data_IF_730064783643
#
_entry.id   IF_730064783643
#
_cell.length_a   1.000
_cell.length_b   1.000
_cell.length_c   1.000
_cell.angle_alpha   90.00
_cell.angle_beta   90.00
_cell.angle_gamma   90.00
#
_symmetry.space_group_name_H-M   'P 1'
#
loop_
_entity.id
_entity.type
_entity.pdbx_description
1 polymer ?
#
# COMPACT_ATOMS: atom_id res chain seq x y z
N UNK A 1 0.81 11.07 8.52
CA UNK A 1 2.80 10.84 8.60
C UNK A 1 3.25 12.03 9.10
N UNK A 2 3.29 12.10 10.53
CA UNK A 2 3.56 13.23 11.43
C UNK A 2 5.17 12.67 12.43
N UNK A 3 5.24 11.46 12.49
CA UNK A 3 5.92 10.40 12.97
C UNK A 3 7.32 10.34 12.23
N UNK A 4 7.16 10.61 10.98
CA UNK A 4 8.12 10.32 9.73
C UNK A 4 9.13 11.78 9.95
N UNK A 5 8.68 13.09 10.83
CA UNK A 5 9.24 14.06 10.58
C UNK A 5 9.55 14.80 11.99
N UNK A 6 9.14 13.97 13.22
CA UNK A 6 10.00 14.14 14.64
C UNK A 6 11.32 13.68 14.65
N UNK A 7 12.08 13.91 15.14
CA UNK A 7 13.69 13.15 15.30
C UNK A 7 13.12 12.04 16.50
N UNK A 8 12.24 10.91 16.20
CA UNK A 8 12.11 9.83 16.68
C UNK A 8 13.73 9.47 16.31
N UNK A 9 13.95 8.20 17.51
CA UNK A 9 15.13 7.20 17.29
C UNK A 9 14.74 6.61 15.84
N UNK A 10 16.09 6.07 15.61
CA UNK A 10 15.63 5.61 13.77
C UNK A 10 15.07 4.34 13.87
N UNK A 11 15.22 3.45 15.22
CA UNK A 11 14.08 2.43 15.82
C UNK A 11 12.77 2.20 15.37
N UNK A 12 12.02 3.37 16.02
CA UNK A 12 10.55 3.27 15.21
C UNK A 12 10.21 3.83 14.17
N UNK A 13 11.08 4.18 13.37
CA UNK A 13 10.92 4.50 11.72
C UNK A 13 11.50 3.25 10.71
N UNK A 14 12.44 2.92 11.15
CA UNK A 14 12.70 0.98 10.80
C UNK A 14 11.28 0.47 11.03
N UNK A 15 11.27 0.40 12.11
CA UNK A 15 10.12 -0.72 12.06
C UNK A 15 8.48 -0.45 11.85
N UNK A 16 8.14 0.93 11.53
CA UNK A 16 6.86 1.64 10.57
C UNK A 16 7.33 1.36 9.16
N UNK A 17 8.39 1.60 8.88
CA UNK A 17 8.67 1.89 7.33
C UNK A 17 8.54 0.21 6.57
N UNK A 18 8.98 -0.82 7.63
CA UNK A 18 9.38 -2.44 6.89
C UNK A 18 7.23 -2.85 7.00
N UNK A 19 6.63 -1.99 6.92
CA UNK A 19 5.22 -2.41 6.60
C UNK A 19 4.09 -1.61 6.77
N UNK A 20 4.08 -0.26 7.12
CA UNK A 20 2.77 0.47 6.50
C UNK A 20 2.57 0.83 5.04
N UNK A 21 3.12 0.76 4.26
CA UNK A 21 3.24 0.99 2.77
C UNK A 21 2.51 -0.22 2.19
N UNK A 22 3.10 -1.61 2.46
CA UNK A 22 2.43 -3.16 2.84
C UNK A 22 1.13 -2.80 2.63
N UNK A 23 1.40 -2.80 4.23
CA UNK A 23 -0.23 -2.99 4.84
C UNK A 23 -1.37 -1.80 3.98
N UNK A 24 -1.70 -0.86 3.39
CA UNK A 24 -2.40 -0.16 2.50
C UNK A 24 -2.40 -1.02 0.96
N UNK A 25 -1.42 -1.90 0.75
CA UNK A 25 -1.79 -2.62 -0.52
C UNK A 25 -2.46 -3.70 0.37
N UNK A 26 -1.77 -4.27 1.23
CA UNK A 26 -2.79 -5.91 1.95
C UNK A 26 -4.21 -5.19 1.85
N UNK A 27 -4.61 -3.77 2.59
CA UNK A 27 -5.69 -4.02 2.74
C UNK A 27 -6.78 -3.12 1.52
N UNK A 28 -6.12 -2.78 0.76
CA UNK A 28 -6.54 -2.48 -0.87
C UNK A 28 -7.35 -3.99 -1.69
N UNK A 29 -6.63 -4.86 -0.95
CA UNK A 29 -6.47 -6.06 -2.00
C UNK A 29 -7.93 -7.02 -0.81
N UNK A 30 -7.49 -6.68 0.75
CA UNK A 30 -9.02 -7.43 1.45
C UNK A 30 -10.29 -6.81 1.13
N UNK A 31 -10.26 -5.16 0.66
CA UNK A 31 -11.11 -4.73 0.30
C UNK A 31 -11.91 -5.08 -1.10
N UNK A 32 -10.92 -5.66 -1.76
CA UNK A 32 -11.53 -5.89 -3.53
C UNK A 32 -12.81 -6.89 -3.23
N UNK A 33 -13.73 -6.26 -4.53
CA UNK A 33 -15.26 -6.76 -4.49
C UNK A 33 -14.74 -8.21 -5.39
N UNK A 34 -15.49 -9.44 -5.35
CA UNK A 34 -15.24 -10.81 -6.12
C UNK A 34 -16.75 -10.55 -7.07
N UNK A 35 -17.04 -9.09 -7.58
CA UNK A 35 -18.12 -8.54 -9.09
C UNK A 35 -16.79 -9.10 -10.21
N UNK A 36 -18.08 -9.92 -10.83
CA UNK A 36 -17.62 -10.22 -12.26
C UNK A 36 -17.22 -8.96 -13.14
N UNK A 37 -17.34 -7.86 -13.11
CA UNK A 37 -16.72 -6.72 -13.85
C UNK A 37 -16.34 -5.81 -13.29
N UNK A 38 -14.88 -6.21 -13.08
CA UNK A 38 -13.79 -5.13 -12.48
C UNK A 38 -13.44 -4.20 -13.59
N UNK A 39 -13.83 -4.49 -15.11
CA UNK A 39 -12.53 -3.92 -16.33
C UNK A 39 -14.07 -3.40 -17.24
N UNK A 40 -14.79 -3.07 -16.79
CA UNK A 40 -16.00 -2.45 -17.68
C UNK A 40 -15.44 -0.96 -17.53
N UNK A 41 -15.62 -0.48 -18.53
CA UNK A 41 -15.13 1.14 -18.99
C UNK A 41 -16.09 2.01 -17.41
N UNK A 42 -16.91 1.38 -17.08
CA UNK A 42 -17.64 2.19 -15.75
C UNK A 42 -16.53 1.90 -14.51
N UNK A 43 -16.23 0.45 -14.29
CA UNK A 43 -15.14 0.42 -13.11
C UNK A 43 -13.76 1.07 -13.41
N UNK A 44 -13.24 0.90 -14.62
CA UNK A 44 -11.93 1.60 -14.64
C UNK A 44 -12.28 3.36 -14.39
N UNK A 45 -12.87 3.91 -14.91
CA UNK A 45 -13.21 5.24 -14.86
C UNK A 45 -13.35 5.00 -13.09
N UNK A 46 -14.06 4.96 -12.58
CA UNK A 46 -14.49 4.95 -11.34
C UNK A 46 -13.40 4.89 -10.51
N UNK A 47 -12.08 3.49 -10.51
CA UNK A 47 -11.00 3.55 -10.16
C UNK A 47 -9.95 4.88 -10.18
N UNK A 48 -9.82 5.23 -11.28
CA UNK A 48 -9.31 6.65 -11.90
C UNK A 48 -9.61 7.52 -11.59
N UNK A 49 -10.96 7.98 -11.01
CA UNK A 49 -11.85 8.48 -10.36
C UNK A 49 -11.16 8.68 -9.14
N UNK A 50 -11.57 7.80 -8.24
CA UNK A 50 -11.18 8.02 -6.93
C UNK A 50 -10.06 7.86 -6.57
N UNK A 51 -8.34 7.68 -6.99
CA UNK A 51 -7.33 7.74 -7.10
C UNK A 51 -6.58 9.03 -7.64
N UNK A 52 -6.77 9.14 -8.98
CA UNK A 52 -6.46 10.33 -9.86
C UNK A 52 -6.62 11.57 -9.45
N UNK A 53 -8.04 11.80 -8.98
CA UNK A 53 -8.62 13.07 -8.56
C UNK A 53 -7.85 13.69 -7.13
N UNK A 54 -8.04 12.73 -6.24
CA UNK A 54 -7.12 13.17 -5.08
C UNK A 54 -6.03 13.46 -5.20
N UNK A 55 -5.04 12.71 -6.16
CA UNK A 55 -3.56 12.43 -6.17
C UNK A 55 -3.57 14.33 -6.81
N UNK A 56 -4.31 14.57 -7.81
CA UNK A 56 -4.50 16.21 -8.59
C UNK A 56 -4.90 17.26 -7.35
N UNK A 57 -6.23 17.01 -6.66
CA UNK A 57 -6.32 17.50 -5.72
C UNK A 57 -5.25 18.03 -4.65
N UNK A 58 -4.66 16.81 -3.89
CA UNK A 58 -3.49 17.45 -2.87
C UNK A 58 -2.35 17.82 -4.31
N UNK A 59 -1.79 17.51 -5.39
CA UNK A 59 -0.73 17.90 -6.33
C UNK A 59 -0.76 19.64 -6.69
N UNK A 60 -1.75 19.64 -6.86
CA UNK A 60 -2.29 21.22 -7.50
C UNK A 60 -2.01 22.59 -6.35
N UNK A 61 -2.51 22.45 -5.17
CA UNK A 61 -2.26 23.70 -4.01
C UNK A 61 -0.95 23.17 -3.50
N UNK A 62 -0.18 21.71 -3.35
CA UNK A 62 0.77 21.71 -2.63
C UNK A 62 2.34 22.26 -3.61
N UNK A 63 2.07 22.16 -5.10
CA UNK A 63 3.04 22.60 -6.28
C UNK A 63 2.52 24.65 -6.26
N UNK A 64 1.76 25.09 -6.01
CA UNK A 64 1.47 26.24 -5.88
C UNK A 64 2.05 27.08 -4.71
N UNK A 65 2.14 26.18 -3.99
CA UNK A 65 2.68 26.52 -2.34
C UNK A 65 4.16 26.23 -2.89
N UNK A 66 4.64 25.49 -3.53
CA UNK A 66 6.42 25.42 -3.38
C UNK A 66 6.56 26.38 -4.51
N UNK A 67 6.16 26.31 -5.66
CA UNK A 67 6.28 27.78 -6.45
C UNK A 67 6.32 28.88 -6.03
N UNK A 68 5.23 29.30 -4.89
CA UNK A 68 5.44 30.97 -4.61
C UNK A 68 7.29 30.60 -3.77
N UNK A 69 6.92 29.78 -2.66
CA UNK A 69 7.74 29.94 -1.41
C UNK A 69 9.37 29.62 -2.17
N UNK A 70 9.54 28.83 -2.99
CA UNK A 70 10.96 28.68 -3.92
C UNK A 70 11.09 29.24 -4.76
N UNK A 71 10.33 30.21 -5.71
CA UNK A 71 10.40 31.19 -6.39
C UNK A 71 11.23 30.75 -7.61
N UNK A 72 11.27 29.97 -8.64
CA UNK A 72 12.20 28.80 -9.40
C UNK A 72 12.77 29.97 -10.46
N UNK A 73 13.72 30.49 -10.78
CA UNK A 73 14.36 30.85 -11.34
C UNK A 73 14.65 31.00 -12.68
N UNK A 74 14.57 29.72 -13.07
CA UNK A 74 14.66 28.71 -14.96
C UNK A 74 12.77 28.62 -14.71
N UNK A 75 12.71 28.35 -15.88
CA UNK A 75 11.39 27.16 -16.69
C UNK A 75 11.83 25.97 -16.49
N UNK A 76 12.88 25.15 -16.37
CA UNK A 76 13.28 24.36 -16.10
C UNK A 76 12.96 23.45 -14.37
N UNK A 77 13.36 24.69 -13.69
CA UNK A 77 13.45 24.25 -12.23
C UNK A 77 11.54 24.42 -12.35
N UNK A 78 10.84 25.13 -12.52
CA UNK A 78 9.14 25.09 -12.58
C UNK A 78 8.59 24.10 -13.44
N UNK A 79 9.13 23.66 -14.54
CA UNK A 79 8.15 22.00 -14.68
C UNK A 79 8.84 21.28 -13.87
N UNK A 80 10.23 20.68 -13.25
CA UNK A 80 10.50 19.39 -12.78
C UNK A 80 9.25 19.34 -12.18
N UNK A 81 9.06 19.44 -11.30
CA UNK A 81 7.89 18.75 -10.10
C UNK A 81 7.25 18.28 -11.46
N UNK A 82 5.93 18.94 -11.97
CA UNK A 82 5.13 18.78 -13.34
C UNK A 82 5.35 17.55 -13.95
N UNK A 83 6.67 17.65 -14.79
CA UNK A 83 7.25 16.32 -15.04
C UNK A 83 7.01 15.14 -14.05
N UNK A 84 7.85 15.19 -12.86
CA UNK A 84 7.80 14.18 -11.61
C UNK A 84 6.30 13.63 -11.49
N UNK A 85 5.45 14.93 -11.61
CA UNK A 85 4.03 13.94 -10.97
C UNK A 85 3.66 13.11 -12.15
N UNK A 86 4.23 13.06 -13.29
CA UNK A 86 3.65 12.05 -14.46
C UNK A 86 4.61 11.15 -14.54
N UNK A 87 5.63 11.21 -14.35
CA UNK A 87 6.76 10.20 -14.49
C UNK A 87 7.48 9.57 -13.25
N UNK A 88 8.60 10.25 -12.41
CA UNK A 88 9.59 10.16 -11.03
C UNK A 88 8.70 10.92 -10.27
N UNK A 89 7.37 10.51 -9.89
CA UNK A 89 6.88 10.69 -9.24
C UNK A 89 7.16 10.09 -7.40
N UNK A 90 8.35 8.89 -7.29
CA UNK A 90 8.95 8.49 -6.37
C UNK A 90 9.55 9.18 -5.89
N UNK A 91 10.78 9.76 -6.74
CA UNK A 91 12.15 10.06 -5.87
C UNK A 91 12.48 11.88 -6.17
N UNK A 92 11.36 11.92 -7.29
CA UNK A 92 11.98 13.39 -7.55
C UNK A 92 10.45 14.91 -7.49
N UNK A 93 9.60 14.00 -6.59
CA UNK A 93 8.61 14.94 -6.50
C UNK A 93 8.81 15.70 -5.42
N UNK A 94 8.98 16.62 -5.04
CA UNK A 94 9.58 17.55 -3.75
C UNK A 94 8.67 18.32 -2.96
N UNK A 95 7.17 17.80 -3.10
CA UNK A 95 6.35 18.16 -2.36
C UNK A 95 5.20 17.22 -2.10
N UNK A 96 4.69 16.56 -0.92
CA UNK A 96 3.92 15.57 -0.22
C UNK A 96 4.42 14.22 -1.03
N UNK A 97 5.38 13.77 -0.74
CA UNK A 97 6.19 12.29 -0.63
C UNK A 97 5.21 11.39 -0.54
N UNK A 98 3.87 11.43 0.30
CA UNK A 98 3.20 10.28 0.13
C UNK A 98 2.56 10.14 -1.43
N UNK A 99 1.84 11.01 -2.25
CA UNK A 99 1.37 11.40 -3.17
C UNK A 99 1.56 9.66 -4.60
N UNK A 100 2.52 9.33 -4.11
CA UNK A 100 2.98 8.58 -5.41
C UNK A 100 2.31 7.07 -4.82
N UNK A 101 1.76 6.52 -4.11
CA UNK A 101 1.36 5.82 -3.28
C UNK A 101 -0.46 5.70 -4.38
N UNK A 102 -0.95 6.40 -4.25
CA UNK A 102 -2.55 6.27 -5.61
C UNK A 102 -2.30 6.07 -6.40
N UNK A 103 -1.31 6.80 -7.56
CA UNK A 103 -1.29 6.09 -8.90
C UNK A 103 -0.47 4.93 -8.97
N UNK A 104 -0.02 4.60 -8.16
CA UNK A 104 1.17 2.95 -7.98
C UNK A 104 -0.12 2.53 -7.68
N UNK A 105 -1.28 2.39 -6.70
CA UNK A 105 -2.66 1.54 -6.29
C UNK A 105 -3.27 1.68 -7.36
N UNK A 106 -3.58 2.47 -8.29
CA UNK A 106 -4.47 2.74 -9.45
C UNK A 106 -3.55 1.24 -10.10
N UNK A 107 -2.27 1.08 -10.72
CA UNK A 107 -1.92 0.48 -11.68
C UNK A 107 -1.66 -0.92 -10.84
N UNK A 108 -1.87 -1.14 -9.54
CA UNK A 108 -1.67 -2.49 -8.44
C UNK A 108 -3.55 -2.83 -9.14
N UNK A 109 -4.30 -1.99 -8.66
CA UNK A 109 -5.76 -2.39 -8.82
C UNK A 109 -6.21 -2.71 -10.45
N UNK A 110 -5.68 -2.46 -11.19
CA UNK A 110 -5.72 -2.69 -12.44
C UNK A 110 -5.19 -3.73 -12.80
N UNK A 111 -3.96 -3.89 -13.26
CA UNK A 111 -3.26 -5.31 -13.16
C UNK A 111 -3.94 -6.34 -12.29
N UNK A 112 -4.01 -6.44 -10.94
CA UNK A 112 -4.87 -7.60 -10.41
C UNK A 112 -6.38 -7.54 -11.15
N UNK A 113 -7.45 -7.05 -10.98
CA UNK A 113 -8.55 -6.59 -12.50
C UNK A 113 -8.22 -7.66 -13.78
N UNK A 114 -6.97 -7.27 -14.17
CA UNK A 114 -6.38 -8.42 -15.43
C UNK A 114 -6.26 -10.02 -15.14
N UNK A 115 -5.47 -9.67 -14.15
CA UNK A 115 -5.41 -11.16 -13.70
C UNK A 115 -7.20 -12.23 -13.06
N UNK A 116 -7.25 -11.07 -12.16
CA UNK A 116 -8.35 -12.02 -11.38
C UNK A 116 -9.57 -12.31 -12.25
N UNK A 117 -9.99 -11.29 -13.38
CA UNK A 117 -11.28 -11.39 -14.51
C UNK A 117 -11.25 -12.96 -15.01
N UNK A 118 -9.99 -13.86 -15.38
CA UNK A 118 -9.74 -14.36 -16.13
C UNK A 118 -9.30 -15.85 -15.18
N UNK A 119 -9.39 -15.59 -14.00
CA UNK A 119 -9.18 -17.06 -12.93
C UNK A 119 -9.44 -16.60 -11.92
N UNK A 120 -10.38 -17.89 -11.38
CA UNK A 120 -10.82 -17.25 -10.09
C UNK A 120 -9.95 -18.51 -8.74
N UNK A 121 -9.13 -19.38 -9.28
CA UNK A 121 -8.05 -20.37 -8.51
C UNK A 121 -7.20 -19.53 -8.05
N UNK A 122 -6.84 -19.18 -6.55
CA UNK A 122 -5.64 -18.25 -6.32
C UNK A 122 -4.30 -18.88 -6.76
N UNK A 123 -4.21 -20.22 -7.17
CA UNK A 123 -2.63 -20.70 -7.39
C UNK A 123 -2.45 -20.44 -8.76
N UNK A 124 -3.34 -20.74 -9.63
CA UNK A 124 -3.48 -19.41 -10.72
C UNK A 124 -3.06 -18.28 -11.19
N UNK A 125 -3.71 -17.22 -10.25
CA UNK A 125 -3.85 -16.09 -9.80
C UNK A 125 -2.52 -15.89 -9.27
N UNK A 126 -1.64 -16.93 -8.60
CA UNK A 126 -0.32 -16.58 -7.92
C UNK A 126 0.80 -16.81 -9.02
N UNK A 127 0.47 -18.00 -10.27
CA UNK A 127 1.45 -18.35 -10.95
C UNK A 127 2.02 -16.87 -12.18
N UNK A 128 0.52 -16.25 -12.03
CA UNK A 128 0.10 -15.33 -12.69
C UNK A 128 1.03 -13.33 -12.38
N UNK A 129 1.01 -13.70 -11.23
CA UNK A 129 1.42 -12.12 -10.16
C UNK A 129 2.82 -12.29 -10.16
N UNK A 130 3.49 -13.65 -9.73
CA UNK A 130 5.11 -13.56 -9.66
C UNK A 130 5.86 -12.74 -10.72
N UNK A 131 5.49 -13.51 -12.10
CA UNK A 131 6.64 -12.25 -12.90
C UNK A 131 6.68 -11.38 -12.63
N UNK A 132 5.26 -9.95 -12.53
CA UNK A 132 4.93 -8.88 -11.88
C UNK A 132 5.86 -8.65 -10.60
N UNK A 133 6.06 -9.05 -9.78
CA UNK A 133 7.16 -9.22 -8.46
C UNK A 133 8.08 -9.16 -8.96
N UNK A 134 8.69 -10.18 -9.75
CA UNK A 134 10.39 -10.31 -10.26
C UNK A 134 10.70 -9.22 -10.83
N UNK A 135 9.89 -8.48 -11.87
CA UNK A 135 9.71 -7.03 -12.92
C UNK A 135 9.89 -6.35 -12.00
N UNK A 136 9.39 -6.10 -10.85
CA UNK A 136 8.95 -4.85 -9.95
C UNK A 136 10.30 -4.86 -9.42
N UNK A 137 10.50 -5.83 -8.33
CA UNK A 137 12.25 -6.50 -7.80
C UNK A 137 13.31 -5.64 -8.60
N UNK A 138 13.45 -6.81 -9.70
CA UNK A 138 14.57 -6.15 -10.89
C UNK A 138 14.22 -4.46 -11.32
N UNK A 139 12.97 -4.04 -11.94
CA UNK A 139 13.45 -2.72 -12.08
C UNK A 139 13.92 -1.76 -10.85
N UNK A 140 13.55 -2.37 -9.46
CA UNK A 140 13.62 -0.93 -8.62
C UNK A 140 14.84 -1.54 -7.82
N UNK A 141 15.08 -2.82 -7.90
CA UNK A 141 16.83 -2.85 -7.15
C UNK A 141 17.98 -2.84 -7.62
N UNK A 142 17.64 -3.73 -9.30
CA UNK A 142 18.67 -3.45 -10.18
C UNK A 142 18.97 -2.36 -11.44
N UNK A 143 18.05 -2.27 -11.97
CA UNK A 143 18.24 -1.68 -13.06
C UNK A 143 17.97 0.07 -12.67
N UNK A 144 16.88 0.34 -11.30
CA UNK A 144 17.03 1.41 -10.56
C UNK A 144 16.04 2.55 -11.88
N UNK A 145 15.67 1.90 -12.17
CA UNK A 145 14.34 2.53 -13.74
C UNK A 145 13.12 3.60 -13.27
N UNK A 146 12.87 4.44 -13.31
CA UNK A 146 12.05 5.58 -13.09
C UNK A 146 10.74 5.10 -14.27
N UNK A 147 9.38 4.41 -13.72
CA UNK A 147 8.66 3.78 -14.63
C UNK A 147 7.38 5.28 -13.96
N UNK A 148 6.58 5.40 -14.91
CA UNK A 148 5.60 6.79 -14.67
C UNK A 148 5.01 5.66 -13.55
N UNK A 149 4.21 6.67 -13.02
CA UNK A 149 3.41 6.54 -11.84
C UNK A 149 3.90 5.37 -10.23
N UNK A 150 4.78 5.32 -10.31
CA UNK A 150 5.67 3.88 -9.35
C UNK A 150 5.20 2.55 -10.11
N UNK A 151 5.29 2.62 -11.20
CA UNK A 151 4.51 1.24 -11.76
C UNK A 151 5.26 -0.21 -11.62
N UNK A 152 6.98 0.20 -11.20
CA UNK A 152 7.77 -0.63 -10.65
C UNK A 152 7.41 -1.70 -9.34
N UNK A 153 7.06 -0.45 -8.64
CA UNK A 153 6.47 -0.62 -6.96
C UNK A 153 5.56 -1.34 -6.95
N UNK A 154 4.64 -0.47 -8.03
CA UNK A 154 2.74 -1.28 -8.12
C UNK A 154 3.40 -2.80 -8.37
N UNK A 155 4.56 -3.24 -9.24
CA UNK A 155 4.12 -4.90 -9.27
C UNK A 155 4.96 -5.41 -8.17
N UNK A 156 5.61 -4.66 -7.19
CA UNK A 156 5.91 -5.45 -6.00
C UNK A 156 4.90 -5.15 -4.92
N UNK A 157 3.92 -4.18 -5.21
CA UNK A 157 2.50 -4.13 -4.27
C UNK A 157 1.75 -4.76 -4.84
N UNK A 158 1.67 -5.75 -5.98
CA UNK A 158 0.72 -6.72 -6.26
C UNK A 158 0.55 -8.06 -5.28
N UNK A 159 1.80 -8.36 -5.11
CA UNK A 159 1.87 -9.72 -4.08
C UNK A 159 1.19 -9.65 -2.23
N UNK A 160 1.56 -7.79 -2.44
CA UNK A 160 0.68 -7.94 -0.96
C UNK A 160 -1.20 -7.51 -1.13
N UNK A 161 -1.35 -6.98 -2.45
CA UNK A 161 -2.86 -6.67 -2.67
C UNK A 161 -3.05 -8.60 -3.05
N UNK A 162 -2.57 -9.14 -3.90
CA UNK A 162 -3.06 -10.61 -3.91
C UNK A 162 -2.81 -11.65 -2.40
N UNK A 163 -2.27 -11.28 -1.54
CA UNK A 163 -2.07 -11.43 0.20
C UNK A 163 -3.05 -11.05 0.83
N UNK A 164 -3.29 -10.16 0.63
CA UNK A 164 -5.00 -9.22 1.59
C UNK A 164 -6.32 -10.06 0.55
N UNK A 165 -6.17 -9.88 -0.79
CA UNK A 165 -7.50 -10.94 -1.25
C UNK A 165 -7.83 -12.13 -0.79
N UNK A 166 -6.69 -13.14 -0.48
CA UNK A 166 -6.36 -14.15 0.26
C UNK A 166 -6.99 -14.24 1.49
N UNK A 167 -6.53 -12.87 2.58
CA UNK A 167 -6.49 -13.21 4.15
C UNK A 167 -7.92 -12.82 3.98
N UNK A 168 -8.69 -11.96 3.33
CA UNK A 168 -10.02 -12.02 3.48
C UNK A 168 -10.91 -13.57 3.74
N UNK A 169 -10.27 -14.72 3.28
CA UNK A 169 -11.30 -15.75 3.81
C UNK A 169 -10.40 -16.38 5.10
N UNK A 170 -9.33 -16.13 5.19
CA UNK A 170 -8.87 -16.86 7.05
C UNK A 170 -9.11 -15.59 8.38
N UNK A 171 -9.29 -14.06 7.50
CA UNK A 171 -9.72 -13.24 8.46
C UNK A 171 -10.60 -13.68 9.93
N UNK A 172 -11.28 -14.23 10.39
CA UNK A 172 -12.20 -14.39 10.91
C UNK A 172 -11.16 -15.48 11.92
N UNK A 173 -11.09 -16.66 11.04
CA UNK A 173 -10.15 -17.81 11.82
C UNK A 173 -9.09 -17.08 12.88
N UNK A 174 -8.00 -16.45 12.00
CA UNK A 174 -7.03 -15.68 12.87
C UNK A 174 -7.15 -14.56 13.43
N UNK A 175 -8.19 -13.78 13.57
CA UNK A 175 -8.75 -13.06 14.69
C UNK A 175 -9.40 -14.43 15.94
N UNK A 176 -9.81 -15.36 15.92
CA UNK A 176 -10.56 -15.73 17.07
C UNK A 176 -9.52 -16.23 17.63
N UNK A 177 -8.85 -17.50 16.61
CA UNK A 177 -7.42 -18.26 17.09
C UNK A 177 -6.15 -18.15 17.55
N UNK A 178 -6.08 -17.34 16.50
CA UNK A 178 -3.92 -16.77 16.31
C UNK A 178 -3.94 -15.59 16.64
N UNK A 179 -4.87 -14.32 17.19
CA UNK A 179 -4.62 -12.87 17.11
C UNK A 179 -3.15 -12.75 18.56
N UNK A 180 -3.23 -13.56 19.46
CA UNK A 180 -2.35 -13.13 20.61
C UNK A 180 -0.89 -14.37 20.03
N UNK A 181 -1.32 -15.34 19.19
CA UNK A 181 -0.12 -15.91 18.43
C UNK A 181 0.95 -14.84 17.40
N UNK A 182 -0.03 -14.39 16.69
CA UNK A 182 0.25 -13.21 15.38
C UNK A 182 0.94 -12.16 16.31
N UNK A 183 0.51 -11.17 17.42
CA UNK A 183 0.98 -10.47 18.07
C UNK A 183 2.73 -10.88 18.69
N UNK A 184 2.26 -12.35 19.23
CA UNK A 184 3.77 -12.86 20.32
C UNK A 184 4.97 -13.11 19.20
N UNK A 185 4.45 -13.71 17.96
CA UNK A 185 5.19 -13.57 16.66
C UNK A 185 5.83 -12.38 15.97
N UNK A 186 5.54 -11.20 15.96
CA UNK A 186 5.25 -9.66 16.00
C UNK A 186 6.47 -9.15 16.86
N UNK A 187 6.19 -9.12 18.20
CA UNK A 187 7.13 -9.14 19.06
C UNK A 187 8.61 -9.80 19.29
N UNK A 188 8.75 -11.20 18.88
CA UNK A 188 9.73 -11.96 18.79
C UNK A 188 10.51 -11.76 17.62
N UNK A 189 9.93 -11.53 16.47
CA UNK A 189 10.40 -11.15 15.38
C UNK A 189 10.73 -9.55 14.53
N UNK A 190 10.33 -8.75 15.84
CA UNK A 190 10.63 -7.26 15.71
C UNK A 190 12.71 -6.80 15.86
N UNK A 191 13.63 -7.54 16.82
CA UNK A 191 14.74 -6.96 16.63
C UNK A 191 15.04 -7.75 15.60
N UNK A 192 14.58 -9.01 14.85
CA UNK A 192 15.31 -9.30 13.31
C UNK A 192 14.98 -8.12 11.81
N UNK A 193 13.52 -7.71 12.26
CA UNK A 193 13.27 -6.70 11.33
C UNK A 193 13.89 -5.07 11.67
N UNK A 194 14.26 -4.73 12.86
CA UNK A 194 15.11 -3.50 12.89
C UNK A 194 16.54 -3.68 12.41
N UNK A 195 17.15 -5.26 12.83
CA UNK A 195 18.38 -5.10 11.82
C UNK A 195 18.75 -5.04 10.30
N UNK A 196 17.27 -5.33 9.96
CA UNK A 196 17.26 -5.13 8.26
C UNK A 196 17.76 -3.77 7.85
N UNK A 197 17.96 -2.83 8.43
CA UNK A 197 17.77 -1.35 8.40
C UNK A 197 16.13 -0.66 7.41
N UNK A 198 16.65 0.68 7.25
CA UNK A 198 15.44 1.37 6.47
C UNK A 198 15.04 1.26 5.57
N UNK A 199 13.76 0.42 5.28
CA UNK A 199 13.11 0.04 3.89
C UNK A 199 12.48 1.34 3.74
N UNK A 200 12.09 1.05 1.90
CA UNK A 200 11.32 2.34 1.52
C UNK A 200 10.95 2.07 -0.02
N UNK A 201 9.69 1.50 0.28
CA UNK A 201 9.08 0.95 -0.74
C UNK A 201 9.19 2.09 -2.11
N UNK A 202 8.94 3.15 -1.41
CA UNK A 202 9.03 4.33 -2.43
C UNK A 202 10.44 4.56 -3.17
N UNK A 203 11.47 4.48 -2.70
CA UNK A 203 12.66 4.52 -3.67
C UNK A 203 13.20 3.27 -3.98
N UNK A 204 12.49 2.31 -3.67
CA UNK A 204 12.95 0.87 -4.14
C UNK A 204 14.15 0.67 -2.72
N UNK A 205 14.67 0.64 -1.83
CA UNK A 205 15.68 0.01 -0.76
C UNK A 205 14.91 -0.43 0.18
N UNK A 206 15.11 -1.66 -0.10
CA UNK A 206 14.81 -2.75 0.66
C UNK A 206 15.67 -3.60 1.24
N UNK A 207 16.88 -3.27 1.14
CA UNK A 207 18.30 -4.05 2.20
C UNK A 207 17.75 -5.91 1.86
N UNK A 208 17.71 -6.56 2.71
CA UNK A 208 16.91 -8.09 2.82
C UNK A 208 15.73 -7.92 2.28
N UNK A 209 15.28 -8.04 1.38
CA UNK A 209 13.82 -8.67 0.23
C UNK A 209 13.20 -9.68 1.21
N UNK A 210 13.76 -10.98 1.22
CA UNK A 210 12.82 -11.51 2.40
C UNK A 210 12.23 -11.33 3.38
N UNK A 211 13.15 -10.34 3.95
CA UNK A 211 13.52 -10.30 5.61
C UNK A 211 12.25 -8.99 5.52
N UNK A 212 11.96 -7.93 4.33
CA UNK A 212 11.30 -6.97 3.92
C UNK A 212 9.95 -7.76 4.05
N UNK A 213 9.73 -8.84 2.37
CA UNK A 213 8.12 -9.34 2.84
C UNK A 213 8.05 -10.18 3.84
N UNK A 214 8.22 -10.48 4.34
CA UNK A 214 8.08 -11.31 6.18
C UNK A 214 7.58 -10.70 6.68
N UNK A 215 8.46 -9.59 7.32
CA UNK A 215 7.73 -8.35 8.01
C UNK A 215 7.03 -7.59 7.54
N UNK A 216 6.58 -7.29 6.60
CA UNK A 216 5.01 -6.37 6.03
C UNK A 216 4.26 -7.73 6.14
N UNK A 217 4.21 -8.78 5.74
CA UNK A 217 2.89 -9.80 5.83
C UNK A 217 2.71 -9.83 6.93
N UNK A 218 3.88 -10.12 8.18
CA UNK A 218 3.58 -10.40 9.61
C UNK A 218 2.86 -9.28 10.48
N UNK A 219 3.47 -8.37 10.42
CA UNK A 219 3.43 -6.91 10.73
C UNK A 219 1.87 -6.54 10.43
N UNK A 220 1.54 -6.62 8.91
CA UNK A 220 0.82 -6.11 8.05
C UNK A 220 -0.63 -6.97 8.65
N UNK A 221 -0.48 -8.08 8.68
CA UNK A 221 -1.74 -9.11 8.97
C UNK A 221 -1.72 -9.16 10.25
N UNK A 222 -0.83 -9.00 11.27
CA UNK A 222 -0.98 -8.51 12.98
C UNK A 222 -1.87 -7.64 13.22
N UNK A 223 -1.54 -6.08 12.63
CA UNK A 223 -2.49 -4.75 12.66
C UNK A 223 -3.75 -4.92 11.70
N UNK A 224 -4.18 -6.20 10.75
CA UNK A 224 -5.45 -6.16 10.48
C UNK A 224 -6.67 -7.04 11.34
N UNK A 225 -5.53 -7.67 11.37
CA UNK A 225 -6.28 -8.82 12.47
C UNK A 225 -7.13 -8.01 13.75
N UNK A 226 -5.95 -7.62 14.62
CA UNK A 226 -6.41 -7.04 15.52
C UNK A 226 -7.47 -5.82 15.15
N UNK A 227 -7.07 -5.15 14.24
CA UNK A 227 -8.38 -4.20 14.27
C UNK A 227 -9.59 -4.76 13.76
N UNK A 228 -9.62 -5.90 13.20
CA UNK A 228 -10.74 -6.44 13.15
C UNK A 228 -11.59 -7.24 14.06
N UNK A 229 -10.82 -7.61 14.90
CA UNK A 229 -11.28 -8.00 16.59
C UNK A 229 -11.75 -6.57 17.38
N UNK A 230 -10.66 -6.17 17.21
CA UNK A 230 -11.23 -4.65 17.81
C UNK A 230 -12.74 -3.84 17.41
N UNK A 231 -12.73 -3.83 16.32
CA UNK A 231 -13.98 -3.62 15.39
C UNK A 231 -15.28 -4.09 15.89
N UNK A 232 -15.20 -5.85 16.12
CA UNK A 232 -16.42 -6.67 16.18
C UNK A 232 -16.84 -6.87 17.81
N UNK A 233 -15.48 -6.58 18.54
CA UNK A 233 -15.88 -6.20 20.14
C UNK A 233 -16.88 -5.18 20.85
N UNK A 234 -16.30 -4.04 19.94
CA UNK A 234 -17.00 -2.57 20.04
C UNK A 234 -18.72 -2.67 19.35
N UNK A 235 -18.74 -3.00 18.15
CA UNK A 235 -20.11 -3.56 17.59
C UNK A 235 -21.16 -4.29 18.55
N UNK A 236 -20.47 -4.97 19.06
CA UNK A 236 -21.17 -5.91 20.18
C UNK A 236 -21.67 -4.94 21.66
N UNK A 237 -20.78 -4.28 21.66
CA UNK A 237 -21.01 -3.68 22.95
C UNK A 237 -21.95 -2.18 22.88
N UNK A 238 -21.69 -1.60 21.24
CA UNK A 238 -22.55 -0.02 21.02
C UNK A 238 -24.08 -0.84 21.51
N UNK A 239 -24.74 -0.06 22.44
CA UNK A 239 -26.47 0.00 22.67
C UNK A 239 -27.13 0.26 21.92
N UNK A 240 -27.11 1.36 21.30
CA UNK A 240 -27.55 1.82 19.93
C UNK A 240 -27.53 0.55 19.04
N UNK A 241 -27.05 0.18 18.32
CA UNK A 241 -26.94 -1.32 17.69
C UNK A 241 -28.16 -2.17 18.27
N UNK A 242 -27.85 -2.39 19.42
CA UNK A 242 -28.78 -3.24 19.97
C UNK A 242 -30.24 -2.92 19.94
N UNK A 243 -30.31 -1.78 20.46
CA UNK A 243 -31.34 -1.05 20.59
C UNK A 243 -31.93 -0.71 19.49
N UNK A 244 -31.29 -0.26 17.59
CA UNK A 244 -31.91 -0.61 16.44
C UNK A 244 -32.49 -2.25 15.69
N UNK A 245 -31.79 -3.06 16.77
CA UNK A 245 -32.48 -4.75 17.04
C UNK A 245 -33.52 -4.84 17.35
N UNK A 246 -33.74 -4.26 18.49
CA UNK A 246 -35.00 -4.88 19.33
C UNK A 246 -36.47 -3.64 18.55
N UNK A 247 -35.93 -2.74 17.66
CA UNK A 247 -36.67 -2.19 17.38
C UNK A 247 -37.65 -2.25 16.04
N UNK A 248 -36.70 -3.23 15.30
CA UNK A 248 -37.60 -4.31 14.22
C UNK A 248 -37.87 -5.52 14.41
#
# INVERSE_FOLDING_TARGET
MVLGHIPVSKTPMILIYSFHMPLFFILSGLLVKSESNLLTFTSIKRKFQKLLIPYAFFFVPAYILWFIELKPQTLNHAMKPLVAVMWDNTNNMPIAGALWFLPSLLWCSLLFAIIHQKHKNPYVIAIQVMPFVFFGFFMEVHYKGVLPWAFGISSIGLLFYFYGYILKHYLQLLSDKYSLFLLLLSCLTAPLILSNGLVSMRTGTFHNIFLFIYGSVLFGTTVIVFSYKLSNSFLNQTFVIKLVKQIG
#
